data_IF_593565336193
#
_entry.id   IF_593565336193
#
_cell.length_a   1.000
_cell.length_b   1.000
_cell.length_c   1.000
_cell.angle_alpha   90.00
_cell.angle_beta   90.00
_cell.angle_gamma   90.00
#
_symmetry.space_group_name_H-M   'P 1'
#
loop_
_entity.id
_entity.type
_entity.pdbx_description
1 polymer ?
#
# COMPACT_ATOMS: atom_id res chain seq x y z
N UNK A 1 19.88 -11.95 17.07
CA UNK A 1 21.18 -13.16 16.46
C UNK A 1 21.34 -12.35 15.13
N UNK A 2 22.93 -11.97 14.97
CA UNK A 2 23.32 -11.65 13.59
C UNK A 2 22.53 -12.40 12.32
N UNK A 3 21.95 -11.47 11.71
CA UNK A 3 21.60 -12.46 10.62
C UNK A 3 22.84 -12.77 9.51
N UNK A 4 22.68 -14.74 9.52
CA UNK A 4 23.97 -14.94 8.65
C UNK A 4 23.23 -15.30 7.28
N UNK A 5 23.62 -14.17 5.94
CA UNK A 5 23.15 -14.97 4.90
C UNK A 5 24.29 -15.65 4.30
N UNK A 6 24.37 -16.90 3.42
CA UNK A 6 24.89 -17.57 2.38
C UNK A 6 25.43 -16.48 1.28
N UNK A 7 26.37 -16.72 0.46
CA UNK A 7 26.82 -16.13 -0.57
C UNK A 7 26.17 -15.60 -1.77
N UNK A 8 25.35 -16.94 -1.96
CA UNK A 8 24.07 -16.52 -2.60
C UNK A 8 22.74 -15.92 -2.58
N UNK A 9 22.66 -16.00 -1.29
CA UNK A 9 21.47 -14.96 -0.66
C UNK A 9 22.14 -13.19 -0.17
N UNK A 10 23.52 -13.27 -0.13
CA UNK A 10 23.80 -11.91 0.10
C UNK A 10 23.81 -11.26 -1.47
N UNK A 11 24.16 -12.03 -2.52
CA UNK A 11 24.10 -11.43 -4.10
C UNK A 11 22.95 -11.25 -4.65
N UNK A 12 21.71 -12.38 -4.25
CA UNK A 12 20.20 -11.71 -4.18
C UNK A 12 19.77 -10.52 -3.30
N UNK A 13 20.29 -10.36 -1.95
CA UNK A 13 19.58 -9.04 -1.42
C UNK A 13 20.56 -7.95 -2.50
N UNK A 14 21.85 -7.69 -2.85
CA UNK A 14 22.69 -6.62 -3.54
C UNK A 14 21.83 -6.42 -4.80
N UNK A 15 21.64 -7.02 -5.32
CA UNK A 15 20.77 -6.94 -7.07
C UNK A 15 19.13 -6.16 -6.51
N UNK A 16 18.44 -6.73 -5.17
CA UNK A 16 17.42 -6.24 -5.07
C UNK A 16 17.65 -4.91 -4.13
N UNK A 17 18.80 -4.51 -3.96
CA UNK A 17 18.58 -3.09 -2.91
C UNK A 17 19.08 -2.48 -3.99
N UNK A 18 20.16 -2.35 -4.95
CA UNK A 18 20.64 -1.47 -5.89
C UNK A 18 19.76 -1.60 -6.99
N UNK A 19 18.58 -2.02 -7.33
CA UNK A 19 17.77 -1.85 -8.36
C UNK A 19 16.41 -0.67 -7.40
N UNK A 20 16.09 -1.31 -6.35
CA UNK A 20 15.16 -0.50 -5.23
C UNK A 20 15.85 0.96 -5.24
N UNK A 21 17.36 1.03 -4.65
CA UNK A 21 18.05 2.46 -4.47
C UNK A 21 17.64 3.54 -6.12
N UNK A 22 18.06 2.46 -7.12
CA UNK A 22 18.29 3.32 -8.08
C UNK A 22 17.15 3.46 -8.91
N UNK A 23 16.42 2.59 -8.69
CA UNK A 23 14.83 2.70 -9.07
C UNK A 23 14.06 4.67 -8.49
N UNK A 24 14.54 4.58 -7.33
CA UNK A 24 13.94 5.30 -6.17
C UNK A 24 14.40 6.67 -6.98
N UNK A 25 15.89 6.67 -7.11
CA UNK A 25 16.86 8.09 -6.79
C UNK A 25 16.83 8.58 -8.45
N UNK A 26 16.25 7.51 -9.44
CA UNK A 26 15.73 8.40 -11.13
C UNK A 26 14.12 8.62 -10.82
N UNK A 27 13.58 8.42 -9.67
CA UNK A 27 12.00 9.04 -9.71
C UNK A 27 12.50 10.15 -8.81
N UNK A 28 13.11 10.40 -7.98
CA UNK A 28 13.17 11.71 -7.45
C UNK A 28 14.00 12.94 -8.07
N UNK A 29 15.44 12.40 -8.81
CA UNK A 29 15.96 13.30 -9.73
C UNK A 29 15.05 13.25 -10.99
N UNK A 30 13.89 12.86 -11.30
CA UNK A 30 13.16 13.47 -12.56
C UNK A 30 12.03 14.86 -11.36
N UNK A 31 11.79 14.30 -10.35
CA UNK A 31 10.97 15.09 -9.75
C UNK A 31 11.22 15.16 -8.31
N UNK A 32 11.73 15.92 -8.09
CA UNK A 32 12.83 16.29 -6.84
C UNK A 32 11.22 17.08 -5.43
N UNK A 33 10.68 17.71 -6.17
CA UNK A 33 9.42 18.59 -5.57
C UNK A 33 8.58 17.49 -5.40
N UNK A 34 8.41 16.34 -5.69
CA UNK A 34 7.08 15.50 -5.81
C UNK A 34 5.65 16.00 -6.18
N UNK A 35 5.95 16.04 -7.79
CA UNK A 35 4.57 17.13 -7.94
C UNK A 35 4.14 16.35 -9.39
N UNK A 36 4.56 15.01 -9.69
CA UNK A 36 4.49 14.88 -10.71
C UNK A 36 4.62 12.99 -10.36
N UNK A 37 5.76 12.73 -11.16
CA UNK A 37 5.79 10.86 -11.61
C UNK A 37 6.22 10.53 -10.40
N UNK A 38 7.00 11.14 -9.27
CA UNK A 38 7.47 10.85 -7.82
C UNK A 38 6.42 9.88 -7.37
N UNK A 39 5.37 10.41 -7.06
CA UNK A 39 3.94 10.04 -6.44
C UNK A 39 3.69 8.42 -6.29
N UNK A 40 4.24 7.83 -7.73
CA UNK A 40 3.84 6.31 -7.81
C UNK A 40 4.51 6.01 -6.62
N UNK A 41 5.87 5.89 -6.14
CA UNK A 41 6.31 5.45 -4.94
C UNK A 41 5.45 5.34 -4.02
N UNK A 42 4.13 6.07 -3.83
CA UNK A 42 3.37 5.73 -2.65
C UNK A 42 2.42 4.77 -3.06
N UNK A 43 2.49 3.76 -3.50
CA UNK A 43 2.02 2.76 -3.52
C UNK A 43 1.35 2.49 -2.59
N UNK A 44 0.04 2.08 -1.96
CA UNK A 44 -0.10 1.57 -0.50
C UNK A 44 0.47 2.72 0.57
N UNK A 45 0.70 3.52 0.13
CA UNK A 45 0.88 4.85 1.88
C UNK A 45 -0.05 5.14 2.05
N UNK A 46 -1.09 5.70 1.15
CA UNK A 46 -2.04 6.01 1.82
C UNK A 46 -3.27 5.36 2.86
N UNK A 47 -3.30 3.87 2.77
CA UNK A 47 -3.93 3.11 3.31
C UNK A 47 -2.84 2.89 4.51
N UNK A 48 -1.72 2.80 4.45
CA UNK A 48 -0.84 2.77 5.52
C UNK A 48 -0.52 3.73 6.53
N UNK A 49 -0.38 5.01 6.15
CA UNK A 49 -0.84 5.93 7.07
C UNK A 49 -2.28 6.37 7.61
N UNK A 50 -2.70 5.20 7.34
CA UNK A 50 -4.23 5.49 7.61
C UNK A 50 -4.28 4.60 8.98
N UNK A 51 -3.52 3.67 8.40
CA UNK A 51 -3.23 2.26 9.23
C UNK A 51 -2.66 2.97 10.98
N UNK A 52 -1.55 3.52 10.68
CA UNK A 52 -0.53 4.16 11.63
C UNK A 52 -1.15 5.25 12.28
N UNK A 53 -2.09 6.37 11.84
CA UNK A 53 -3.13 7.12 12.77
C UNK A 53 -3.94 6.69 13.21
N UNK A 54 -5.20 5.45 13.20
CA UNK A 54 -5.94 5.09 13.38
C UNK A 54 -5.30 4.11 14.54
N UNK A 55 -3.96 3.58 14.14
CA UNK A 55 -3.52 2.31 16.00
C UNK A 55 -2.50 3.42 16.19
N UNK A 56 -2.47 4.52 16.68
CA UNK A 56 -1.66 5.80 17.08
C UNK A 56 -0.27 5.23 17.31
N UNK A 57 0.07 4.61 15.82
CA UNK A 57 1.69 4.92 15.92
C UNK A 57 2.58 3.86 16.74
N UNK A 58 2.07 3.16 17.25
CA UNK A 58 2.50 1.91 18.77
C UNK A 58 2.63 0.49 17.95
N UNK A 59 1.55 0.42 17.23
CA UNK A 59 1.25 -1.34 17.18
C UNK A 59 1.95 -1.78 15.85
N UNK A 60 2.20 -1.30 14.46
CA UNK A 60 2.74 -1.07 13.38
C UNK A 60 3.70 -0.45 13.04
N UNK A 61 5.17 -1.36 13.06
CA UNK A 61 6.24 -0.59 11.74
C UNK A 61 5.81 -0.12 10.31
N UNK A 62 6.05 0.87 9.92
CA UNK A 62 5.93 1.56 8.59
C UNK A 62 6.38 0.39 7.75
N UNK A 63 7.07 -0.54 7.07
CA UNK A 63 6.83 -1.03 6.25
C UNK A 63 5.48 -2.37 6.48
N UNK A 64 5.38 -2.38 7.70
CA UNK A 64 4.35 -3.22 8.23
C UNK A 64 2.45 -2.85 7.80
N UNK A 65 2.74 -1.48 8.12
CA UNK A 65 1.66 -0.88 7.63
C UNK A 65 1.34 -0.37 5.83
N UNK A 66 3.08 -0.36 5.30
CA UNK A 66 2.33 -0.46 3.60
C UNK A 66 2.34 -1.59 3.18
N UNK A 67 2.81 -2.38 4.14
CA UNK A 67 2.47 -4.40 2.87
C UNK A 67 0.62 -4.17 3.25
N UNK A 68 0.37 -3.90 4.53
CA UNK A 68 -1.60 -4.17 4.83
C UNK A 68 -1.87 -3.13 3.50
N UNK A 69 -1.14 -1.80 3.42
CA UNK A 69 -2.22 -0.72 2.84
C UNK A 69 -1.67 -0.99 1.13
N UNK A 70 -0.74 -1.98 1.02
CA UNK A 70 -0.99 -2.25 -0.76
C UNK A 70 -2.10 -3.32 -0.91
N UNK A 71 -2.55 -4.06 -0.15
CA UNK A 71 -3.63 -4.79 -0.38
C UNK A 71 -5.02 -4.15 0.00
N UNK A 72 -5.12 -3.54 0.12
CA UNK A 72 -5.91 -2.20 0.32
C UNK A 72 -6.07 -1.64 -1.18
N UNK A 73 -4.64 -0.71 -1.71
CA UNK A 73 -4.82 -0.43 -2.81
C UNK A 73 -5.26 -1.30 -4.05
N UNK A 74 -4.69 -2.75 -3.95
CA UNK A 74 -4.93 -3.47 -5.32
C UNK A 74 -6.48 -3.79 -4.99
N UNK A 75 -7.24 -3.76 -4.06
CA UNK A 75 -8.65 -4.25 -4.20
C UNK A 75 -9.19 -2.97 -4.45
N UNK A 76 -8.37 -1.77 -4.39
CA UNK A 76 -9.03 -0.35 -4.53
C UNK A 76 -9.08 -0.40 -6.14
N UNK A 77 -7.97 -0.64 -6.70
CA UNK A 77 -7.61 -0.40 -8.33
C UNK A 77 -8.76 -1.39 -8.92
N UNK A 78 -8.84 -2.58 -8.39
CA UNK A 78 -9.95 -3.66 -8.91
C UNK A 78 -11.18 -2.87 -9.06
N UNK A 79 -11.53 -2.09 -8.15
CA UNK A 79 -12.69 -1.78 -7.97
C UNK A 79 -13.26 -0.76 -8.87
N UNK A 80 -12.11 0.33 -8.87
CA UNK A 80 -11.87 1.47 -10.38
C UNK A 80 -12.04 0.97 -10.93
N UNK A 81 -12.12 -0.50 -11.99
CA UNK A 81 -11.81 -1.48 -13.29
C UNK A 81 -10.71 -0.89 -13.37
N UNK A 82 -9.61 -0.65 -12.91
CA UNK A 82 -8.02 -0.56 -13.83
C UNK A 82 -7.44 -1.69 -13.46
N UNK A 83 -7.72 -3.18 -12.15
CA UNK A 83 -6.95 -4.16 -12.22
C UNK A 83 -7.98 -5.48 -12.46
N UNK A 84 -7.85 -5.89 -13.16
CA UNK A 84 -9.22 -7.28 -12.93
C UNK A 84 -8.60 -8.31 -11.73
N UNK A 85 -10.02 -8.61 -11.74
CA UNK A 85 -10.02 -9.69 -10.28
C UNK A 85 -8.35 -10.61 -10.32
N UNK A 86 -8.41 -11.33 -11.39
CA UNK A 86 -7.43 -12.41 -11.59
C UNK A 86 -5.94 -12.07 -10.89
N UNK A 87 -5.62 -10.79 -11.59
CA UNK A 87 -4.22 -10.08 -11.33
C UNK A 87 -4.33 -9.50 -10.19
N UNK A 88 -5.32 -9.13 -9.36
CA UNK A 88 -5.56 -8.39 -7.59
C UNK A 88 -5.01 -9.93 -7.13
N UNK A 89 -5.85 -11.34 -7.42
CA UNK A 89 -5.78 -11.99 -6.26
C UNK A 89 -3.91 -12.30 -6.74
N UNK A 90 -3.61 -12.66 -7.63
CA UNK A 90 -2.26 -13.14 -8.19
C UNK A 90 -1.24 -12.04 -7.55
N UNK A 91 -1.69 -10.59 -6.94
CA UNK A 91 -0.39 -10.19 -6.73
C UNK A 91 -0.54 -9.77 -5.22
N UNK A 92 -1.67 -10.10 -4.78
CA UNK A 92 -2.18 -10.82 -3.34
C UNK A 92 -1.35 -11.59 -2.31
N UNK A 93 -1.24 -13.03 -3.47
CA UNK A 93 -0.41 -13.92 -2.98
C UNK A 93 0.98 -13.65 -2.71
N UNK A 94 1.50 -12.68 -3.18
CA UNK A 94 2.70 -11.84 -2.71
C UNK A 94 2.61 -11.35 -1.06
N UNK A 95 1.92 -11.27 -0.74
CA UNK A 95 1.59 -10.28 0.52
C UNK A 95 1.38 -11.69 1.48
N UNK A 96 0.59 -12.38 1.32
CA UNK A 96 0.93 -13.63 2.28
C UNK A 96 1.58 -13.45 3.26
N UNK A 97 2.92 -14.20 3.01
CA UNK A 97 4.10 -14.40 4.03
C UNK A 97 4.72 -12.84 4.67
N UNK A 98 4.48 -11.50 4.54
CA UNK A 98 4.67 -10.29 4.87
C UNK A 98 3.08 -10.27 5.86
N UNK A 99 2.04 -10.42 5.33
CA UNK A 99 0.83 -9.80 6.40
C UNK A 99 0.66 -10.74 7.39
N UNK A 100 1.24 -12.18 7.22
CA UNK A 100 0.76 -13.49 7.75
C UNK A 100 1.12 -13.30 9.77
N UNK A 101 2.27 -11.83 9.79
CA UNK A 101 2.67 -11.96 11.22
C UNK A 101 2.29 -10.56 11.85
N UNK A 102 1.58 -10.16 10.85
CA UNK A 102 0.99 -8.52 11.07
C UNK A 102 0.24 -8.87 12.54
N UNK A 103 -0.36 -7.54 13.59
CA UNK A 103 -1.24 -7.92 14.12
C UNK A 103 -2.46 -7.97 13.51
N UNK A 104 -3.43 -8.06 13.85
CA UNK A 104 -4.88 -7.83 13.58
C UNK A 104 -5.43 -5.85 13.52
N UNK A 105 -6.00 -5.84 12.59
CA UNK A 105 -6.54 -4.73 11.95
C UNK A 105 -7.85 -4.65 12.76
N UNK A 106 -7.78 -4.36 14.31
CA UNK A 106 -9.63 -4.41 15.29
C UNK A 106 -10.40 -3.07 15.20
N UNK A 107 -9.54 -1.99 14.71
CA UNK A 107 -10.54 -0.61 14.49
C UNK A 107 -11.54 -0.70 13.50
N UNK A 108 -13.24 -0.40 13.19
CA UNK A 108 -13.88 -0.52 12.50
C UNK A 108 -13.11 0.23 11.07
N UNK A 109 -14.01 0.03 10.34
CA UNK A 109 -13.64 0.77 8.84
C UNK A 109 -13.49 2.41 8.89
N UNK A 110 -14.53 2.83 9.57
CA UNK A 110 -14.77 4.35 9.86
C UNK A 110 -13.51 5.22 10.88
N UNK A 111 -12.77 4.44 11.15
CA UNK A 111 -11.86 4.61 12.01
C UNK A 111 -10.76 4.63 11.20
N UNK A 112 -10.34 4.18 10.09
CA UNK A 112 -8.93 4.78 8.87
C UNK A 112 -9.23 5.21 8.51
N UNK A 113 -10.97 5.65 7.81
CA UNK A 113 -11.81 6.25 6.80
C UNK A 113 -11.22 7.99 7.72
N UNK A 114 -11.22 7.83 8.08
CA UNK A 114 -11.94 9.27 9.30
C UNK A 114 -10.43 10.31 9.54
N UNK A 115 -9.47 9.31 9.45
CA UNK A 115 -8.41 9.54 9.78
C UNK A 115 -7.34 10.06 7.97
N UNK A 116 -8.02 9.40 7.08
CA UNK A 116 -7.86 9.92 5.38
C UNK A 116 -8.25 10.98 5.06
N UNK A 117 -8.84 12.10 5.80
CA UNK A 117 -9.25 13.71 5.32
C UNK A 117 -9.91 13.53 3.89
N UNK A 118 -10.89 12.86 3.77
CA UNK A 118 -12.47 12.52 3.33
C UNK A 118 -13.53 13.25 3.62
N UNK A 119 -12.79 14.87 3.79
CA UNK A 119 -14.32 15.48 4.48
C UNK A 119 -15.03 15.81 2.74
N UNK A 120 -16.31 15.50 2.71
CA UNK A 120 -17.37 16.15 1.70
C UNK A 120 -17.49 17.77 1.83
N UNK A 121 -16.93 18.43 2.81
CA UNK A 121 -17.21 20.05 2.56
C UNK A 121 -15.81 20.71 2.75
N UNK A 122 -15.11 19.77 2.72
CA UNK A 122 -13.44 20.81 2.33
C UNK A 122 -12.92 20.52 0.65
N UNK A 123 -12.83 21.76 -0.02
CA UNK A 123 -12.44 22.00 -0.98
C UNK A 123 -11.22 22.05 -1.24
N UNK A 124 -10.22 20.67 -1.02
CA UNK A 124 -8.76 20.82 -0.96
C UNK A 124 -9.03 19.46 -1.99
N UNK A 125 -7.26 19.36 -2.47
CA UNK A 125 -7.28 18.49 -3.32
C UNK A 125 -7.24 17.00 -2.35
N UNK A 126 -7.83 16.26 -2.25
CA UNK A 126 -8.36 14.92 -0.99
C UNK A 126 -6.70 13.88 -1.43
N UNK A 127 -6.46 13.32 -0.45
CA UNK A 127 -5.92 12.46 -0.74
C UNK A 127 -5.28 11.72 -2.09
N UNK A 128 -4.12 11.70 -2.85
CA UNK A 128 -4.13 11.18 -3.55
C UNK A 128 -4.11 9.27 -3.90
N UNK A 129 -4.39 8.98 -4.41
CA UNK A 129 -4.32 7.44 -4.51
C UNK A 129 -3.35 6.87 -5.56
N UNK A 130 -2.54 5.96 -5.36
CA UNK A 130 -1.71 5.41 -6.61
C UNK A 130 -2.39 3.85 -6.99
N UNK A 131 -3.44 4.11 -7.84
CA UNK A 131 -3.87 2.45 -8.22
C UNK A 131 -2.67 1.51 -9.27
N UNK A 132 -3.01 0.40 -9.54
CA UNK A 132 -2.73 -0.19 -10.24
C UNK A 132 -2.99 -0.94 -11.69
N UNK A 133 -2.60 -1.15 -12.93
CA UNK A 133 -3.23 -1.78 -13.71
C UNK A 133 -3.04 -2.65 -14.27
N UNK A 134 -1.47 -2.90 -13.95
CA UNK A 134 -0.57 -4.40 -14.04
C UNK A 134 1.14 -3.65 -12.94
N UNK A 135 1.63 -4.57 -12.74
CA UNK A 135 2.98 -4.71 -12.29
C UNK A 135 4.04 -3.54 -12.82
N UNK A 136 4.40 -2.70 -12.61
CA UNK A 136 4.87 -1.39 -13.63
C UNK A 136 4.06 -0.72 -14.10
N UNK A 137 2.73 -0.85 -14.15
CA UNK A 137 1.91 0.16 -14.44
C UNK A 137 1.17 1.10 -14.06
N UNK A 138 1.67 1.94 -12.69
CA UNK A 138 0.64 2.43 -12.22
C UNK A 138 -0.08 3.55 -12.33
N UNK A 139 -1.40 3.89 -12.16
CA UNK A 139 -2.25 5.25 -12.53
C UNK A 139 -2.98 5.67 -10.59
N UNK A 140 -3.11 7.05 -11.44
CA UNK A 140 -2.93 7.93 -10.85
C UNK A 140 -4.68 8.51 -10.32
N UNK A 141 -4.96 8.35 -9.46
CA UNK A 141 -6.42 8.57 -8.95
C UNK A 141 -6.65 9.38 -7.68
N UNK A 142 -7.19 10.41 -8.14
CA UNK A 142 -7.45 12.27 -6.97
C UNK A 142 -8.77 11.59 -6.15
N UNK A 143 -9.71 11.21 -7.17
CA UNK A 143 -10.53 10.90 -6.44
C UNK A 143 -12.05 9.67 -6.48
N UNK A 144 -11.30 8.34 -6.11
CA UNK A 144 -11.97 7.13 -5.78
C UNK A 144 -13.44 7.48 -4.86
N UNK A 145 -14.73 6.95 -5.16
CA UNK A 145 -15.84 7.39 -4.25
C UNK A 145 -15.77 7.05 -3.28
N UNK A 146 -15.92 7.33 -2.03
CA UNK A 146 -15.62 6.89 -0.64
C UNK A 146 -16.28 5.94 0.11
N UNK A 147 -17.46 5.11 -0.86
CA UNK A 147 -17.99 3.53 -0.60
C UNK A 147 -16.74 2.56 -1.04
N UNK A 148 -15.78 2.79 -2.45
CA UNK A 148 -14.64 2.03 -2.45
C UNK A 148 -13.94 2.18 -1.77
N UNK A 149 -12.89 3.49 -1.38
CA UNK A 149 -12.04 3.68 0.00
C UNK A 149 -12.71 2.78 0.89
N UNK A 150 -14.07 2.73 1.37
CA UNK A 150 -14.40 1.93 2.52
C UNK A 150 -14.44 0.56 2.34
N UNK A 151 -15.28 0.22 1.09
CA UNK A 151 -14.87 -1.72 0.78
C UNK A 151 -13.20 -2.24 1.03
N UNK A 152 -11.98 -0.87 -0.02
CA UNK A 152 -10.90 -1.45 0.01
C UNK A 152 -10.53 -1.83 1.76
N UNK A 153 -10.75 -0.58 2.55
CA UNK A 153 -10.83 -0.53 3.77
C UNK A 153 -11.28 -2.36 4.82
N UNK A 154 -12.15 -2.10 4.21
CA UNK A 154 -12.73 -3.69 4.80
C UNK A 154 -12.30 -4.93 4.25
N UNK A 155 -11.64 -4.66 2.87
CA UNK A 155 -10.91 -5.87 2.75
C UNK A 155 -9.75 -6.12 3.03
N UNK A 156 -8.88 -5.29 3.16
CA UNK A 156 -7.47 -4.89 3.47
C UNK A 156 -7.81 -5.41 5.34
N UNK A 157 -8.63 -5.03 5.89
CA UNK A 157 -8.77 -5.69 7.02
C UNK A 157 -8.77 -7.18 7.03
N UNK A 158 -9.93 -7.65 6.46
CA UNK A 158 -10.06 -9.06 6.30
C UNK A 158 -8.63 -9.74 5.72
N UNK A 159 -8.11 -9.02 4.83
CA UNK A 159 -6.66 -10.07 4.53
C UNK A 159 -5.85 -9.66 5.44
N UNK A 160 -5.16 -8.92 6.24
CA UNK A 160 -4.90 -8.95 7.29
C UNK A 160 -5.32 -9.95 8.44
N UNK A 161 -6.23 -9.87 8.95
CA UNK A 161 -6.26 -10.79 10.09
C UNK A 161 -6.80 -12.23 10.02
N UNK A 162 -7.02 -12.20 8.81
CA UNK A 162 -7.04 -14.12 7.97
C UNK A 162 -5.29 -14.28 7.97
N UNK A 163 -4.82 -13.64 8.24
CA UNK A 163 -3.44 -13.77 7.89
C UNK A 163 -3.20 -13.67 6.13
N UNK A 164 -3.86 -13.23 5.82
CA UNK A 164 -3.54 -13.79 3.83
C UNK A 164 -4.09 -14.44 3.29
N UNK A 165 -5.19 -14.85 3.40
CA UNK A 165 -6.27 -15.91 3.25
C UNK A 165 -8.04 -15.71 3.37
N UNK A 166 -8.37 -15.49 2.14
CA UNK A 166 -9.81 -14.49 1.46
C UNK A 166 -9.86 -15.26 0.52
#
# INVERSE_FOLDING_TARGET
RPLTYTPAERRKWTVLIEGAVLFKARLVACDPFDRGLRCILNFGHTFAHAIEKAEGYRRYHHGEAVWAGIAGALHLSHLAGCLSKKRRDEYLDYLVAPVSRLPVLNRPADAYLSVMRYDKKNRGSGPVFVLLEAIGRPVLSSAPPVADIRRAIEFMRRFVNSGGRI
#
